data_IF_111055640950
#
_entry.id   IF_111055640950
#
_cell.length_a   1.000
_cell.length_b   1.000
_cell.length_c   1.000
_cell.angle_alpha   90.00
_cell.angle_beta   90.00
_cell.angle_gamma   90.00
#
_symmetry.space_group_name_H-M   'P 1'
#
loop_
_entity.id
_entity.type
_entity.pdbx_description
1 polymer ?
#
# COMPACT_ATOMS: atom_id res chain seq x y z
N UNK A 1 5.40 16.16 -17.95
CA UNK A 1 5.07 14.97 -17.39
C UNK A 1 4.72 13.88 -16.04
N UNK A 2 3.80 13.78 -15.93
CA UNK A 2 3.05 13.05 -14.31
C UNK A 2 4.12 11.67 -14.14
N UNK A 3 4.69 11.66 -13.19
CA UNK A 3 5.14 10.00 -12.69
C UNK A 3 4.32 10.02 -11.14
N UNK A 4 3.87 8.74 -11.10
CA UNK A 4 3.18 8.15 -9.86
C UNK A 4 4.30 7.19 -9.34
N UNK A 5 4.57 7.30 -8.23
CA UNK A 5 5.47 6.97 -7.15
C UNK A 5 5.17 6.60 -6.17
N UNK A 6 5.29 4.69 -5.95
CA UNK A 6 4.30 4.23 -5.01
C UNK A 6 5.35 3.99 -3.95
N UNK A 7 5.60 4.59 -2.13
CA UNK A 7 6.63 4.56 -1.52
C UNK A 7 5.93 3.64 -0.45
N UNK A 8 6.74 3.38 0.68
CA UNK A 8 5.88 3.48 1.99
C UNK A 8 7.36 2.22 2.72
N UNK A 9 6.46 1.48 3.85
CA UNK A 9 7.22 0.84 4.69
C UNK A 9 6.33 -0.70 5.38
N UNK A 10 6.67 -1.68 4.97
CA UNK A 10 6.52 -2.67 5.10
C UNK A 10 7.48 -4.03 5.26
N UNK A 11 7.66 -4.42 6.63
CA UNK A 11 8.84 -4.81 6.85
C UNK A 11 10.24 -4.58 6.85
N UNK A 12 10.47 -2.83 6.20
CA UNK A 12 11.59 -2.00 5.96
C UNK A 12 11.10 -1.53 4.94
N UNK A 13 11.64 -0.42 4.51
CA UNK A 13 11.79 0.42 3.47
C UNK A 13 11.15 -0.77 1.86
N UNK A 14 9.97 -0.22 1.52
CA UNK A 14 10.16 -1.30 0.16
C UNK A 14 10.87 -0.63 -1.14
N UNK A 15 10.68 -1.57 -1.90
CA UNK A 15 11.79 -0.83 -3.17
C UNK A 15 10.57 0.18 -3.98
N UNK A 16 10.49 1.68 -4.66
CA UNK A 16 9.71 2.42 -5.17
C UNK A 16 9.57 1.65 -6.25
N UNK A 17 8.25 1.65 -6.59
CA UNK A 17 7.48 1.67 -7.93
C UNK A 17 7.43 2.85 -8.78
N UNK A 18 8.21 3.17 -9.53
CA UNK A 18 7.00 4.69 -10.56
C UNK A 18 6.89 4.25 -11.70
N UNK A 19 5.54 5.25 -12.16
CA UNK A 19 5.04 4.31 -13.55
C UNK A 19 4.40 5.87 -13.78
N UNK A 20 4.16 6.09 -15.28
CA UNK A 20 3.36 7.70 -15.63
C UNK A 20 1.99 7.00 -15.40
N UNK A 21 1.49 5.50 -15.40
CA UNK A 21 0.10 5.09 -15.28
C UNK A 21 -0.29 5.04 -13.80
N UNK A 22 -1.25 6.00 -13.49
CA UNK A 22 -1.43 6.00 -11.62
C UNK A 22 -2.10 4.46 -11.96
N UNK A 23 -2.91 3.68 -12.62
CA UNK A 23 -4.13 2.21 -12.68
C UNK A 23 -2.58 1.58 -12.02
N UNK A 24 -1.42 1.15 -12.74
CA UNK A 24 -0.40 0.08 -12.34
C UNK A 24 -0.10 0.19 -11.45
N UNK A 25 0.70 2.03 -10.54
CA UNK A 25 1.23 1.97 -9.58
C UNK A 25 -0.25 1.59 -8.10
N UNK A 26 -1.39 2.02 -8.68
CA UNK A 26 -2.48 1.74 -7.43
C UNK A 26 -2.78 -0.07 -7.49
N UNK A 27 -2.84 -0.43 -8.64
CA UNK A 27 -2.82 -1.98 -8.62
C UNK A 27 -1.74 -3.02 -8.21
N UNK A 28 -0.35 -1.84 -8.05
CA UNK A 28 0.92 -2.47 -7.28
C UNK A 28 1.05 -2.76 -5.84
N UNK A 29 -0.26 -1.56 -5.42
CA UNK A 29 -0.30 -1.06 -3.90
C UNK A 29 -1.77 -1.87 -3.61
N UNK A 30 -2.41 -2.05 -4.37
CA UNK A 30 -3.87 -2.90 -4.24
C UNK A 30 -3.29 -4.52 -3.85
N UNK A 31 -2.21 -5.04 -4.36
CA UNK A 31 -1.92 -6.25 -4.57
C UNK A 31 -1.14 -6.25 -3.14
N UNK A 32 -0.19 -5.59 -2.78
CA UNK A 32 0.34 -5.96 -1.65
C UNK A 32 -0.55 -5.54 -0.69
N UNK A 33 -1.06 -4.69 -0.50
CA UNK A 33 -2.23 -4.26 0.91
C UNK A 33 -2.69 -6.04 1.33
N UNK A 34 -3.06 -6.78 0.07
CA UNK A 34 -4.33 -7.63 -0.12
C UNK A 34 -3.42 -8.94 0.15
N UNK A 35 -2.21 -8.63 -0.29
CA UNK A 35 -1.16 -9.95 0.02
C UNK A 35 -0.65 -9.72 1.93
N UNK A 36 -0.54 -8.00 2.32
CA UNK A 36 -0.44 -8.07 4.02
C UNK A 36 -1.62 -8.17 4.42
N UNK A 37 -3.03 -8.48 4.21
CA UNK A 37 -3.83 -9.22 4.64
C UNK A 37 -4.26 -10.56 4.61
N UNK A 38 -3.54 -11.43 3.61
CA UNK A 38 -3.52 -13.02 3.25
C UNK A 38 -3.35 -13.79 4.63
N UNK A 39 -4.58 -14.34 4.95
CA UNK A 39 -4.73 -14.98 5.72
C UNK A 39 -5.23 -14.59 7.56
N UNK A 40 -5.50 -12.81 7.45
CA UNK A 40 -5.96 -12.40 8.41
C UNK A 40 -7.39 -12.79 8.58
N UNK A 41 -8.07 -12.98 9.42
CA UNK A 41 -10.03 -13.23 9.60
C UNK A 41 -10.30 -11.65 9.28
N UNK A 42 -11.22 -11.81 9.34
CA UNK A 42 -12.15 -10.54 9.15
C UNK A 42 -12.65 -10.44 11.32
N UNK A 43 -12.46 -11.52 12.07
CA UNK A 43 -12.85 -11.41 13.20
C UNK A 43 -11.27 -10.76 14.04
N UNK A 44 -10.54 -10.49 13.35
CA UNK A 44 -9.13 -9.86 14.08
C UNK A 44 -9.60 -8.33 14.02
N UNK A 45 -8.80 -8.26 15.15
CA UNK A 45 -8.84 -6.66 15.47
C UNK A 45 -8.17 -5.91 15.01
N UNK A 46 -6.99 -6.13 14.80
CA UNK A 46 -6.06 -5.26 13.67
C UNK A 46 -6.79 -4.63 12.49
N UNK A 47 -7.82 -5.37 11.45
CA UNK A 47 -8.45 -5.55 10.50
C UNK A 47 -9.58 -3.93 10.38
N UNK A 48 -9.89 -3.89 11.93
CA UNK A 48 -10.63 -2.57 11.78
C UNK A 48 -9.53 -1.21 11.81
N UNK A 49 -8.17 -1.31 11.83
CA UNK A 49 -7.65 -0.29 11.56
C UNK A 49 -6.78 -0.34 9.80
N UNK A 50 -6.83 -1.33 9.67
CA UNK A 50 -6.19 -1.74 8.11
C UNK A 50 -7.31 -0.73 7.01
N UNK A 51 -7.08 0.06 5.95
CA UNK A 51 -8.06 0.18 4.87
C UNK A 51 -6.69 0.60 3.77
N UNK A 52 -7.75 0.57 2.35
CA UNK A 52 -6.97 0.62 1.40
C UNK A 52 -7.97 1.76 0.59
N UNK A 53 -6.83 3.00 0.18
CA UNK A 53 -7.69 4.29 -0.52
C UNK A 53 -7.04 4.38 -1.84
N UNK A 54 -7.25 5.71 -2.10
CA UNK A 54 -6.92 5.52 -4.25
C UNK A 54 -5.58 5.92 -4.11
N UNK A 55 -5.03 6.62 -3.04
CA UNK A 55 -3.55 7.08 -2.64
C UNK A 55 -2.84 6.85 -1.92
N UNK A 56 -3.21 5.60 -1.05
CA UNK A 56 -2.57 5.34 -0.02
C UNK A 56 -3.52 3.55 0.73
N UNK A 57 -2.62 3.14 1.46
CA UNK A 57 -3.25 1.79 2.06
C UNK A 57 -2.52 1.60 3.68
N UNK A 58 -3.01 1.42 4.19
CA UNK A 58 -2.28 0.84 5.83
C UNK A 58 -2.75 -0.42 6.34
N UNK A 59 -1.85 -1.55 6.10
CA UNK A 59 -2.18 -3.17 6.59
C UNK A 59 -1.95 -3.44 8.25
N UNK A 60 -2.36 -3.58 9.21
CA UNK A 60 -2.27 -3.96 10.55
C UNK A 60 -2.44 -5.24 10.80
N UNK A 61 -1.18 -6.28 10.81
CA UNK A 61 -1.45 -7.45 11.24
C UNK A 61 -0.29 -8.24 12.23
N UNK A 62 -0.95 -8.49 13.30
CA UNK A 62 -0.71 -8.86 14.70
C UNK A 62 -0.04 -7.39 15.35
N UNK A 63 -0.66 -6.73 14.94
CA UNK A 63 0.19 -5.55 15.72
C UNK A 63 1.31 -4.72 15.21
N UNK A 64 1.83 -5.08 13.45
CA UNK A 64 2.87 -4.63 13.20
C UNK A 64 2.33 -3.72 11.91
N UNK A 65 2.21 -2.38 11.96
CA UNK A 65 1.78 -1.12 10.38
C UNK A 65 2.37 -1.60 9.04
N UNK A 66 2.22 -1.91 8.49
CA UNK A 66 3.03 -1.73 7.43
C UNK A 66 1.64 -0.27 6.37
N UNK A 67 2.76 0.42 5.69
CA UNK A 67 1.96 1.41 5.37
C UNK A 67 2.74 2.08 3.68
N UNK A 68 1.77 2.31 2.93
CA UNK A 68 2.03 2.26 1.61
C UNK A 68 1.11 3.90 0.75
N UNK A 69 2.07 4.43 0.12
CA UNK A 69 1.43 6.16 -0.08
C UNK A 69 1.68 6.12 -1.70
N UNK A 70 1.17 6.41 -2.41
CA UNK A 70 1.46 7.08 -3.69
C UNK A 70 1.54 8.76 -3.62
N UNK A 71 2.63 8.79 -4.45
CA UNK A 71 3.41 10.52 -4.48
C UNK A 71 3.26 10.80 -5.70
N UNK A 72 2.43 11.61 -6.20
CA UNK A 72 1.91 12.42 -7.71
C UNK A 72 3.69 13.30 -7.61
N UNK A 73 3.93 12.97 -8.47
CA UNK A 73 5.44 14.16 -9.23
C UNK A 73 4.90 14.64 -10.79
N UNK A 74 5.06 16.41 -10.91
CA UNK A 74 5.50 16.63 -11.90
C UNK A 74 6.73 16.47 -12.34
N UNK A 75 6.83 16.02 -14.03
CA UNK A 75 8.70 16.73 -14.36
C UNK A 75 8.66 16.84 -15.72
#
# INVERSE_FOLDING_TARGET
MTIYVLHGYADGLIDPIANTDYEKVYEAMKTAYENALDGVTQEDSDREYSFLEGWSATAVVHGEWKEWQIARLEV
#
